data_IF_676483838474
#
_entry.id   IF_676483838474
#
_cell.length_a   1.000
_cell.length_b   1.000
_cell.length_c   1.000
_cell.angle_alpha   90.00
_cell.angle_beta   90.00
_cell.angle_gamma   90.00
#
_symmetry.space_group_name_H-M   'P 1'
#
loop_
_entity.id
_entity.type
_entity.pdbx_description
1 polymer ?
#
# COMPACT_ATOMS: atom_id res chain seq x y z
N UNK A 1 -46.16 -35.09 38.45
CA UNK A 1 -45.01 -33.73 38.35
C UNK A 1 -44.24 -33.92 37.03
N UNK A 2 -44.87 -32.73 36.26
CA UNK A 2 -44.00 -32.70 35.01
C UNK A 2 -42.59 -31.63 35.39
N UNK A 3 -41.42 -31.90 35.14
CA UNK A 3 -40.06 -30.90 35.25
C UNK A 3 -40.00 -30.28 33.52
N UNK A 4 -40.21 -29.39 33.29
CA UNK A 4 -39.53 -28.38 32.52
C UNK A 4 -38.79 -27.96 32.40
N UNK A 5 -37.19 -28.59 31.50
CA UNK A 5 -36.44 -27.74 31.81
C UNK A 5 -36.18 -26.89 30.43
N UNK A 6 -36.20 -25.62 30.97
CA UNK A 6 -35.84 -24.35 30.12
C UNK A 6 -34.13 -24.54 29.47
N UNK A 7 -33.55 -24.84 28.85
CA UNK A 7 -32.53 -24.14 28.31
C UNK A 7 -32.35 -23.17 27.90
N UNK A 8 -31.82 -21.88 28.59
CA UNK A 8 -31.22 -20.90 28.08
C UNK A 8 -30.39 -21.31 27.05
N UNK A 9 -30.32 -20.96 26.00
CA UNK A 9 -28.73 -20.04 24.86
C UNK A 9 -28.50 -18.85 25.37
N UNK A 10 -27.36 -19.15 26.08
CA UNK A 10 -26.45 -17.54 26.25
C UNK A 10 -25.77 -17.31 24.65
N UNK A 11 -26.20 -16.83 23.57
CA UNK A 11 -25.60 -16.39 22.65
C UNK A 11 -24.34 -15.36 23.37
N UNK A 12 -23.06 -15.81 22.85
CA UNK A 12 -21.77 -15.01 23.32
C UNK A 12 -21.68 -13.93 22.08
N UNK A 13 -22.48 -13.07 21.78
CA UNK A 13 -21.88 -12.18 20.89
C UNK A 13 -20.47 -11.94 21.02
N UNK A 14 -19.82 -11.87 19.84
CA UNK A 14 -18.34 -11.29 19.54
C UNK A 14 -18.57 -9.75 19.76
N UNK A 15 -17.61 -9.25 20.34
CA UNK A 15 -17.64 -7.88 20.15
C UNK A 15 -16.59 -7.75 19.54
N UNK A 16 -16.84 -7.50 18.05
CA UNK A 16 -16.21 -6.56 16.98
C UNK A 16 -15.41 -5.44 17.88
N UNK A 17 -14.06 -5.38 18.49
CA UNK A 17 -13.57 -4.52 18.86
C UNK A 17 -13.33 -3.24 17.75
N UNK A 18 -14.22 -2.20 18.16
CA UNK A 18 -14.39 -1.30 17.26
C UNK A 18 -13.18 -0.60 17.33
N UNK A 19 -12.13 -0.34 15.99
CA UNK A 19 -11.51 0.27 15.60
C UNK A 19 -11.55 1.76 16.49
N UNK A 20 -10.54 2.16 16.96
CA UNK A 20 -10.31 4.07 17.82
C UNK A 20 -9.28 4.85 16.78
N UNK A 21 -8.44 4.28 15.72
CA UNK A 21 -7.63 4.62 15.10
C UNK A 21 -8.07 5.82 13.69
N UNK A 22 -7.48 6.39 13.12
CA UNK A 22 -8.14 7.42 12.26
C UNK A 22 -8.00 6.60 10.76
N UNK A 23 -7.40 5.14 10.53
CA UNK A 23 -7.99 4.30 9.56
C UNK A 23 -7.51 3.03 10.25
N UNK A 24 -8.24 2.30 9.98
CA UNK A 24 -8.87 0.81 10.55
C UNK A 24 -8.49 -0.17 9.49
N UNK A 25 -7.61 -1.40 10.01
CA UNK A 25 -7.37 -2.10 8.75
C UNK A 25 -8.50 -3.01 8.94
N UNK A 26 -9.31 -3.46 7.73
CA UNK A 26 -10.42 -4.36 7.52
C UNK A 26 -10.00 -5.95 6.61
N UNK A 27 -10.59 -6.21 6.75
CA UNK A 27 -11.05 -7.27 5.69
C UNK A 27 -11.30 -6.78 4.09
N UNK A 28 -10.40 -6.62 3.08
CA UNK A 28 -10.18 -6.16 2.10
C UNK A 28 -12.19 -6.55 1.65
N UNK A 29 -12.25 -7.94 1.45
CA UNK A 29 -12.95 -8.30 0.63
C UNK A 29 -14.63 -7.91 1.46
N UNK A 30 -14.66 -7.01 2.91
CA UNK A 30 -15.66 -6.24 3.03
C UNK A 30 -15.91 -4.93 2.49
N UNK A 31 -14.99 -4.64 1.63
CA UNK A 31 -14.74 -2.95 0.81
C UNK A 31 -15.55 -3.08 -0.27
N UNK A 32 -16.17 -3.03 -0.92
CA UNK A 32 -17.03 -2.29 -2.16
C UNK A 32 -16.49 -1.53 -2.95
N UNK A 33 -14.99 -1.40 -3.37
CA UNK A 33 -13.94 -0.62 -4.21
C UNK A 33 -14.39 -1.70 -5.78
N UNK A 34 -14.46 -0.36 -6.59
CA UNK A 34 -15.03 -0.63 -7.91
C UNK A 34 -13.91 -0.36 -9.10
N UNK A 35 -12.46 0.05 -8.37
CA UNK A 35 -11.32 0.09 -9.75
C UNK A 35 -10.32 -0.87 -8.88
N UNK A 36 -9.71 -1.39 -9.79
CA UNK A 36 -8.57 -1.79 -9.69
C UNK A 36 -7.01 -1.64 -10.15
N UNK A 37 -5.88 -1.59 -9.68
CA UNK A 37 -4.83 -1.65 -10.55
C UNK A 37 -4.11 -2.99 -10.10
N UNK A 38 -3.47 -3.60 -11.45
CA UNK A 38 -3.36 -4.98 -11.57
C UNK A 38 -1.96 -4.72 -12.11
N UNK A 39 -1.24 -3.55 -12.83
CA UNK A 39 0.30 -3.91 -13.14
C UNK A 39 0.12 -4.51 -14.73
N UNK A 40 -0.86 -5.10 -15.09
CA UNK A 40 -1.08 -6.19 -16.10
C UNK A 40 -0.74 -5.72 -17.65
N UNK A 41 -1.15 -4.60 -17.97
CA UNK A 41 -1.15 -3.69 -18.65
C UNK A 41 0.33 -2.61 -18.52
N UNK A 42 0.83 -2.89 -17.91
CA UNK A 42 2.57 -2.05 -17.46
C UNK A 42 3.37 -2.93 -18.18
N UNK A 43 4.50 -2.18 -19.13
CA UNK A 43 5.84 -2.92 -19.38
C UNK A 43 6.57 -3.69 -18.46
N UNK A 44 6.56 -4.75 -18.31
CA UNK A 44 6.86 -5.80 -17.20
C UNK A 44 8.23 -6.75 -17.81
N UNK A 45 9.56 -7.13 -16.73
CA UNK A 45 10.09 -8.35 -17.28
C UNK A 45 10.85 -8.93 -16.50
N UNK A 46 11.45 -10.27 -16.76
CA UNK A 46 11.30 -10.96 -15.90
C UNK A 46 12.71 -10.86 -15.23
N UNK A 47 13.10 -11.55 -13.96
CA UNK A 47 13.91 -11.26 -12.77
C UNK A 47 14.36 -9.69 -12.35
N UNK A 48 14.72 -8.73 -12.99
CA UNK A 48 14.84 -7.39 -12.37
C UNK A 48 13.94 -6.43 -12.66
N UNK A 49 12.92 -7.14 -13.35
CA UNK A 49 11.97 -6.29 -14.37
C UNK A 49 12.20 -5.29 -14.87
N UNK A 50 11.11 -4.66 -15.07
CA UNK A 50 11.55 -3.63 -16.13
C UNK A 50 11.23 -1.92 -15.24
N UNK A 51 12.38 -1.23 -15.02
CA UNK A 51 12.75 -0.01 -14.67
C UNK A 51 11.73 0.70 -15.05
N UNK A 52 11.30 1.54 -14.42
CA UNK A 52 10.37 2.58 -15.05
C UNK A 52 11.05 4.21 -14.99
N UNK A 53 10.96 5.00 -15.92
CA UNK A 53 11.91 6.42 -15.96
C UNK A 53 10.62 7.13 -15.05
N UNK A 54 11.38 7.93 -13.96
CA UNK A 54 10.13 9.18 -13.60
C UNK A 54 9.32 8.29 -13.03
N UNK A 55 7.72 8.85 -12.98
CA UNK A 55 7.10 8.49 -12.64
C UNK A 55 6.04 7.25 -13.31
N UNK A 56 5.39 6.19 -12.87
CA UNK A 56 4.19 5.46 -13.15
C UNK A 56 3.18 6.42 -13.00
N UNK A 57 2.18 6.21 -14.37
CA UNK A 57 1.18 7.43 -14.37
C UNK A 57 0.03 6.28 -14.76
N UNK A 58 -1.14 5.71 -13.82
CA UNK A 58 -2.23 4.97 -14.36
C UNK A 58 -3.32 5.23 -14.39
N UNK A 59 -4.09 5.06 -14.93
CA UNK A 59 -5.80 5.35 -14.33
C UNK A 59 -6.18 5.12 -13.26
N UNK A 60 -6.21 6.35 -12.49
CA UNK A 60 -6.95 6.50 -11.11
C UNK A 60 -5.80 6.87 -10.10
N UNK A 61 -4.24 6.45 -10.68
CA UNK A 61 -3.31 6.72 -9.51
C UNK A 61 -1.64 6.81 -10.03
N UNK A 62 -1.36 7.88 -9.45
CA UNK A 62 0.27 7.13 -10.21
C UNK A 62 1.52 7.23 -9.37
N UNK A 63 2.55 6.54 -9.18
CA UNK A 63 3.18 6.30 -8.76
C UNK A 63 5.22 6.17 -8.84
N UNK A 64 5.29 6.55 -7.41
CA UNK A 64 7.13 6.84 -7.26
C UNK A 64 7.58 6.49 -6.02
N UNK A 65 8.87 6.93 -5.62
CA UNK A 65 9.31 6.57 -4.89
C UNK A 65 8.92 7.13 -3.27
N UNK A 66 8.84 8.07 -3.35
CA UNK A 66 8.24 9.20 -2.17
C UNK A 66 7.49 10.60 -2.30
N UNK A 67 7.43 11.29 -2.03
CA UNK A 67 6.64 12.33 -1.75
C UNK A 67 7.39 13.65 -1.41
N UNK A 68 7.28 14.64 -2.14
CA UNK A 68 8.20 15.97 -2.43
C UNK A 68 8.27 16.41 -0.70
N UNK A 69 9.52 17.10 -0.35
CA UNK A 69 10.16 17.28 1.28
C UNK A 69 10.46 15.90 2.01
N UNK A 70 10.03 15.40 1.95
CA UNK A 70 10.67 14.09 2.33
C UNK A 70 12.20 13.25 1.86
N UNK A 71 12.75 12.83 2.43
CA UNK A 71 14.26 12.01 2.11
C UNK A 71 14.76 11.35 2.46
N UNK A 72 14.83 10.40 1.34
CA UNK A 72 15.42 8.79 1.18
C UNK A 72 16.61 8.63 2.23
N UNK A 73 16.79 8.07 2.62
CA UNK A 73 18.14 7.63 3.10
C UNK A 73 18.17 6.00 3.46
N UNK A 74 19.30 5.39 3.31
CA UNK A 74 19.72 4.06 3.42
C UNK A 74 19.68 3.26 4.86
N UNK A 75 18.34 2.49 5.06
CA UNK A 75 18.72 1.69 6.20
C UNK A 75 18.95 0.06 5.77
N UNK A 76 20.47 -0.25 6.08
CA UNK A 76 20.80 -1.34 5.55
C UNK A 76 20.79 -1.30 3.80
N UNK A 77 20.15 -2.36 3.57
CA UNK A 77 19.72 -2.63 2.26
C UNK A 77 18.81 -1.73 1.78
N UNK A 78 17.93 -1.12 2.69
CA UNK A 78 16.23 -1.05 2.54
C UNK A 78 16.07 0.85 2.52
N UNK A 79 15.16 1.05 2.08
CA UNK A 79 15.11 2.52 1.81
C UNK A 79 14.40 2.92 3.00
N UNK A 80 15.20 3.48 3.46
CA UNK A 80 14.39 4.60 5.09
C UNK A 80 13.63 6.31 4.50
N UNK A 81 12.57 6.53 4.58
CA UNK A 81 11.87 7.90 4.22
C UNK A 81 12.07 8.83 5.47
N UNK A 82 12.28 10.21 5.71
CA UNK A 82 12.03 10.26 6.42
C UNK A 82 11.32 11.67 6.32
N UNK A 83 11.06 12.81 7.55
CA UNK A 83 10.74 13.77 6.98
C UNK A 83 9.12 14.23 7.03
N UNK A 84 8.93 15.67 6.34
CA UNK A 84 7.00 15.78 6.06
C UNK A 84 7.03 16.05 4.72
N UNK A 85 6.12 15.30 3.87
CA UNK A 85 5.56 15.76 2.89
C UNK A 85 5.67 17.53 2.86
N UNK A 86 5.84 17.75 1.62
CA UNK A 86 5.14 19.33 1.41
C UNK A 86 3.83 19.18 0.65
N UNK A 87 3.31 20.12 0.69
CA UNK A 87 1.82 20.79 -0.10
C UNK A 87 2.01 21.24 -0.70
N UNK A 88 1.11 21.06 -2.01
CA UNK A 88 0.52 20.41 -2.44
C UNK A 88 0.99 18.79 -2.29
N UNK A 89 0.33 17.82 -1.69
CA UNK A 89 1.38 16.31 -1.96
C UNK A 89 1.38 16.38 -3.65
N UNK A 90 2.82 15.92 -3.62
CA UNK A 90 3.94 15.41 -5.07
C UNK A 90 4.03 14.09 -4.95
N UNK A 91 4.23 13.40 -5.96
CA UNK A 91 5.22 12.47 -6.00
C UNK A 91 6.44 12.64 -6.84
N UNK A 92 7.52 12.07 -6.20
CA UNK A 92 9.10 11.72 -6.50
C UNK A 92 9.37 10.28 -7.37
N UNK A 93 9.85 10.60 -7.91
CA UNK A 93 10.97 9.30 -8.84
C UNK A 93 12.05 9.24 -7.91
N UNK A 94 12.37 7.93 -7.46
CA UNK A 94 13.52 7.14 -7.68
C UNK A 94 15.08 8.32 -8.83
N UNK A 95 15.72 7.94 -7.91
CA UNK A 95 17.16 8.31 -8.62
C UNK A 95 17.27 7.45 -9.32
N UNK A 96 18.34 7.95 -10.75
CA UNK A 96 18.48 6.59 -11.72
C UNK A 96 18.82 5.14 -10.82
N UNK A 97 17.96 4.20 -11.39
CA UNK A 97 18.38 2.75 -11.32
C UNK A 97 17.96 2.36 -9.66
N UNK A 98 17.28 3.25 -8.89
CA UNK A 98 16.56 3.22 -7.90
C UNK A 98 15.56 3.78 -7.39
N UNK A 99 14.77 3.60 -8.88
CA UNK A 99 13.45 3.73 -8.75
C UNK A 99 12.25 2.51 -8.59
N UNK A 100 11.26 2.70 -9.51
CA UNK A 100 10.24 1.59 -8.93
C UNK A 100 11.11 0.44 -10.67
N UNK A 101 10.14 -0.99 -10.51
CA UNK A 101 10.19 -1.49 -11.43
C UNK A 101 9.30 -2.31 -11.31
N UNK A 102 8.70 -2.64 -12.82
CA UNK A 102 7.33 -3.48 -12.82
C UNK A 102 7.91 -4.84 -13.37
N UNK A 103 7.87 -5.99 -12.63
CA UNK A 103 8.48 -7.62 -12.30
C UNK A 103 7.52 -8.73 -12.94
N UNK A 104 7.40 -9.28 -14.10
CA UNK A 104 6.24 -10.21 -14.13
C UNK A 104 7.05 -11.75 -13.45
N UNK A 105 5.99 -12.27 -12.56
CA UNK A 105 6.05 -13.27 -11.69
C UNK A 105 4.89 -13.86 -11.69
N UNK A 106 5.14 -15.23 -11.80
CA UNK A 106 4.34 -16.49 -11.87
C UNK A 106 2.94 -16.10 -12.44
N UNK A 107 2.75 -15.41 -13.73
CA UNK A 107 1.57 -15.40 -14.32
C UNK A 107 1.07 -14.16 -14.27
N UNK A 108 1.54 -13.13 -13.15
CA UNK A 108 1.01 -11.55 -12.96
C UNK A 108 2.25 -10.78 -12.73
N UNK A 109 2.09 -9.51 -13.05
CA UNK A 109 2.94 -8.24 -13.04
C UNK A 109 2.66 -7.41 -11.69
N UNK A 110 3.54 -7.43 -10.76
CA UNK A 110 3.91 -6.97 -9.92
C UNK A 110 5.30 -5.23 -9.75
N UNK A 111 4.12 -4.91 -8.93
CA UNK A 111 5.90 -3.29 -8.42
C UNK A 111 6.38 -3.69 -7.39
N UNK A 112 8.05 -2.81 -7.39
CA UNK A 112 8.58 -3.19 -6.50
C UNK A 112 9.18 -2.17 -6.42
N UNK A 113 10.07 -1.66 -5.45
CA UNK A 113 10.79 -0.86 -5.24
C UNK A 113 12.02 -0.98 -5.58
N UNK A 114 13.08 -0.29 -5.72
CA UNK A 114 15.03 -0.68 -5.64
C UNK A 114 15.26 0.43 -5.21
N UNK A 115 15.82 -0.46 -3.86
CA UNK A 115 16.72 0.50 -2.42
C UNK A 115 18.18 0.23 -3.40
N UNK A 116 18.97 0.46 -1.95
CA UNK A 116 19.96 1.31 -2.31
C UNK A 116 20.96 0.77 -2.81
N UNK A 117 20.78 -0.17 -3.15
CA UNK A 117 22.42 -1.40 -4.05
C UNK A 117 21.95 -1.04 -5.59
N UNK A 118 20.46 -0.50 -5.69
CA UNK A 118 19.91 -0.31 -7.24
C UNK A 118 19.92 -1.33 -8.18
N UNK A 119 19.34 -1.23 -9.51
CA UNK A 119 18.68 -1.62 -10.71
C UNK A 119 20.52 -2.14 -11.06
N UNK A 120 20.14 -3.48 -11.49
CA UNK A 120 19.29 -4.53 -11.73
C UNK A 120 19.64 -5.54 -10.24
N UNK A 121 20.15 -5.24 -9.49
CA UNK A 121 20.79 -5.87 -8.60
C UNK A 121 19.57 -6.82 -7.73
N UNK A 122 19.90 -8.44 -7.53
CA UNK A 122 18.29 -8.81 -6.70
C UNK A 122 18.31 -8.65 -4.89
N UNK A 123 19.17 -7.92 -4.45
CA UNK A 123 19.44 -7.80 -2.90
C UNK A 123 18.87 -6.22 -3.22
N UNK A 124 18.90 -5.54 -4.17
CA UNK A 124 17.74 -3.99 -4.06
C UNK A 124 16.40 -4.63 -4.32
N UNK A 125 15.75 -5.44 -4.91
CA UNK A 125 14.67 -5.27 -5.54
C UNK A 125 13.93 -6.03 -4.52
N UNK A 126 12.35 -4.95 -4.22
CA UNK A 126 11.79 -5.02 -2.91
C UNK A 126 11.96 -4.48 -1.97
N UNK A 127 13.35 -4.24 -2.00
CA UNK A 127 13.29 -3.15 -0.77
C UNK A 127 13.32 -1.55 -0.72
N UNK A 128 12.90 -1.18 -2.07
CA UNK A 128 12.83 0.31 -2.18
C UNK A 128 11.68 0.51 -1.52
N UNK A 129 11.42 2.09 -1.40
CA UNK A 129 10.55 2.60 -1.34
C UNK A 129 9.27 2.50 -2.21
N UNK A 130 7.35 2.39 -1.84
CA UNK A 130 6.86 2.65 -2.87
C UNK A 130 5.95 3.98 -2.47
N UNK A 131 6.26 5.04 -2.96
CA UNK A 131 4.83 5.69 -2.55
C UNK A 131 3.59 5.73 -4.00
N UNK A 132 2.08 5.64 -3.91
CA UNK A 132 1.39 6.57 -4.80
C UNK A 132 0.62 7.05 -4.12
N UNK A 133 -0.09 8.10 -5.34
CA UNK A 133 -1.24 9.12 -5.34
C UNK A 133 -2.28 9.15 -5.89
N UNK A 134 -3.03 9.43 -5.78
CA UNK A 134 -4.49 8.83 -6.39
C UNK A 134 -4.61 10.29 -6.75
N UNK A 135 -5.48 9.66 -8.32
CA UNK A 135 -6.39 11.02 -8.59
C UNK A 135 -7.52 11.62 -7.73
N UNK A 136 -8.64 11.00 -7.51
CA UNK A 136 -9.41 11.36 -6.33
C UNK A 136 -8.90 10.67 -4.81
N UNK A 137 -8.78 11.77 -3.75
CA UNK A 137 -9.19 11.11 -2.59
C UNK A 137 -10.35 10.31 -2.08
N UNK A 138 -9.43 9.25 -1.24
CA UNK A 138 -10.19 7.86 -0.68
C UNK A 138 -10.82 7.67 0.85
N UNK A 139 -11.87 6.88 0.90
CA UNK A 139 -12.39 6.69 2.16
C UNK A 139 -11.79 5.43 2.30
N UNK A 140 -12.24 4.38 1.46
CA UNK A 140 -11.26 3.04 1.93
C UNK A 140 -10.53 2.85 0.31
N UNK A 141 -9.28 2.03 0.68
CA UNK A 141 -8.96 1.06 -0.34
C UNK A 141 -8.28 0.17 0.44
N UNK A 142 -7.85 -1.04 -0.59
CA UNK A 142 -7.27 -2.00 -0.62
C UNK A 142 -5.66 -2.22 -0.98
N UNK A 143 -4.92 -2.50 -1.31
CA UNK A 143 -3.80 -3.17 -1.88
C UNK A 143 -3.19 -4.80 -0.95
N UNK A 144 -2.69 -5.76 -2.25
CA UNK A 144 -1.70 -6.69 -2.12
C UNK A 144 -0.71 -6.47 -1.44
N UNK A 145 0.44 -7.22 -1.12
CA UNK A 145 1.19 -7.19 -0.80
C UNK A 145 2.35 -8.92 -0.72
N UNK A 146 3.25 -8.98 -2.02
CA UNK A 146 3.90 -10.34 -2.15
C UNK A 146 5.39 -9.67 -1.35
N UNK A 147 5.39 -11.05 -0.58
CA UNK A 147 6.42 -10.68 0.63
C UNK A 147 6.24 -10.27 2.09
N UNK A 148 7.16 -9.88 2.50
CA UNK A 148 6.95 -9.49 3.68
C UNK A 148 6.65 -9.92 5.04
N UNK A 149 7.47 -11.33 4.62
CA UNK A 149 6.76 -12.32 5.65
C UNK A 149 7.92 -12.59 6.90
N UNK A 150 9.27 -11.98 6.82
CA UNK A 150 10.08 -11.58 7.72
C UNK A 150 10.30 -10.43 8.78
N UNK A 151 10.16 -9.19 7.64
CA UNK A 151 10.11 -8.10 8.08
C UNK A 151 8.76 -6.85 8.21
N UNK A 152 9.27 -5.81 8.87
CA UNK A 152 8.13 -4.87 9.18
C UNK A 152 7.95 -4.21 7.97
N UNK A 153 6.94 -4.22 7.25
CA UNK A 153 5.91 -3.66 6.06
C UNK A 153 5.13 -2.48 7.16
N UNK A 154 5.45 -1.04 6.49
CA UNK A 154 4.97 -0.15 6.96
C UNK A 154 4.30 0.58 5.94
N UNK A 155 2.90 1.16 6.41
CA UNK A 155 2.27 1.96 5.11
C UNK A 155 2.13 3.47 5.93
N UNK A 156 2.19 4.53 5.20
CA UNK A 156 1.74 6.00 5.97
C UNK A 156 0.80 6.19 4.98
N UNK A 157 -0.34 7.23 5.30
CA UNK A 157 -1.24 7.53 4.75
C UNK A 157 -1.61 9.37 5.23
N UNK A 158 -1.65 9.57 3.70
CA UNK A 158 -1.49 11.18 3.58
C UNK A 158 -2.66 12.29 2.89
N UNK A 159 -3.03 12.78 3.43
CA UNK A 159 -3.84 13.83 2.82
C UNK A 159 -3.29 14.58 1.76
N UNK A 160 -4.38 15.06 0.75
CA UNK A 160 -3.38 15.86 -0.37
C UNK A 160 -3.17 17.12 0.10
N UNK A 161 -2.99 18.02 1.11
CA UNK A 161 -2.18 18.86 1.83
C UNK A 161 -0.70 18.44 2.35
N UNK A 162 -0.64 17.23 1.80
CA UNK A 162 0.94 16.74 2.51
C UNK A 162 0.81 16.25 4.16
N UNK A 163 -0.48 16.38 4.94
CA UNK A 163 -0.59 15.91 6.23
C UNK A 163 -0.46 14.34 6.44
N UNK A 164 0.27 13.86 7.26
CA UNK A 164 0.20 12.69 7.83
C UNK A 164 -1.16 12.34 8.50
N UNK A 165 -1.54 11.52 7.67
CA UNK A 165 -3.19 11.19 9.16
C UNK A 165 -2.98 9.59 9.85
N UNK A 166 -2.15 8.83 9.46
CA UNK A 166 -1.94 8.01 10.20
C UNK A 166 -0.51 6.96 9.35
N UNK A 167 0.45 6.60 10.29
CA UNK A 167 1.20 5.16 9.85
C UNK A 167 0.73 4.11 11.18
N UNK A 168 1.36 2.79 10.06
CA UNK A 168 0.43 1.29 10.88
C UNK A 168 1.70 0.99 10.25
N UNK A 169 2.11 -0.43 11.24
CA UNK A 169 3.01 -1.13 10.76
C UNK A 169 1.88 -2.59 10.40
N UNK A 170 1.89 -2.91 9.29
CA UNK A 170 1.33 -3.86 8.64
C UNK A 170 1.71 -5.50 9.46
N UNK A 171 0.51 -6.49 9.14
CA UNK A 171 1.27 -7.70 9.93
C UNK A 171 2.00 -8.67 8.74
N UNK A 172 2.62 -9.67 9.14
CA UNK A 172 3.37 -10.22 7.97
C UNK A 172 2.71 -10.59 6.71
N UNK A 173 3.02 -10.58 6.15
CA UNK A 173 1.97 -10.23 4.70
C UNK A 173 2.25 -11.45 3.81
N UNK A 174 3.54 -12.01 3.54
CA UNK A 174 3.19 -13.13 1.97
C UNK A 174 2.49 -12.69 1.02
N UNK A 175 1.54 -13.43 0.42
CA UNK A 175 0.23 -13.32 -0.51
C UNK A 175 -0.80 -12.46 0.34
N UNK A 176 -0.80 -11.27 1.15
CA UNK A 176 -2.00 -10.74 1.74
C UNK A 176 -2.52 -9.51 1.00
N UNK A 177 -3.72 -9.65 1.42
CA UNK A 177 -4.87 -8.48 0.80
C UNK A 177 -4.55 -7.99 1.97
N UNK A 178 -4.69 -6.53 2.56
CA UNK A 178 -4.60 -5.28 3.08
C UNK A 178 -6.01 -4.55 2.96
N UNK A 179 -7.17 -4.51 3.61
CA UNK A 179 -8.44 -3.29 3.51
C UNK A 179 -8.08 -1.60 4.60
N UNK A 180 -8.73 -1.04 3.99
CA UNK A 180 -7.98 0.64 4.52
C UNK A 180 -9.11 1.14 4.59
N UNK A 181 -10.10 1.60 6.08
CA UNK A 181 -11.29 2.73 5.86
C UNK A 181 -10.71 3.79 6.63
N UNK A 182 -10.88 5.07 6.30
CA UNK A 182 -11.37 6.37 7.11
C UNK A 182 -12.41 5.99 8.04
N UNK A 183 -12.23 5.41 10.05
CA UNK A 183 -13.20 6.03 10.71
C UNK A 183 -14.17 6.60 10.59
N UNK A 184 -13.95 8.10 10.02
CA UNK A 184 -14.97 9.27 9.86
C UNK A 184 -15.67 8.57 8.31
N UNK A 185 -15.10 7.81 7.90
CA UNK A 185 -16.17 7.75 6.55
C UNK A 185 -15.59 9.39 5.26
N UNK A 186 -14.55 10.03 6.04
CA UNK A 186 -13.83 11.00 5.34
C UNK A 186 -13.25 10.84 3.65
N UNK A 187 -13.48 11.41 2.73
CA UNK A 187 -12.57 10.96 1.51
C UNK A 187 -11.61 12.10 1.45
N UNK A 188 -10.46 11.61 2.42
CA UNK A 188 -9.30 12.46 2.27
C UNK A 188 -8.05 11.77 2.74
N UNK A 189 -7.95 10.30 2.04
CA UNK A 189 -6.70 9.64 1.79
C UNK A 189 -6.07 10.28 0.42
N UNK A 190 -5.26 10.79 0.05
CA UNK A 190 -4.76 11.03 -0.96
C UNK A 190 -3.63 10.19 -1.64
N UNK A 191 -2.56 9.54 -0.95
CA UNK A 191 -1.45 9.20 -1.21
C UNK A 191 -1.61 8.34 0.14
N UNK A 192 -0.48 7.16 -0.34
CA UNK A 192 -0.30 6.26 0.75
C UNK A 192 1.45 6.11 0.07
N UNK A 193 2.50 5.93 1.33
CA UNK A 193 4.01 5.02 1.66
C UNK A 193 4.26 4.10 2.03
N UNK A 194 4.50 3.26 1.29
CA UNK A 194 4.50 1.81 1.69
C UNK A 194 6.33 1.42 1.95
N UNK A 195 6.84 1.25 2.78
CA UNK A 195 8.30 1.32 3.30
C UNK A 195 8.58 -0.50 3.37
N UNK A 196 9.95 -1.12 3.90
CA UNK A 196 9.87 -2.50 4.31
C UNK A 196 11.35 -2.61 5.44
N UNK A 197 11.27 -3.58 5.89
CA UNK A 197 12.79 -4.13 6.12
C UNK A 197 12.91 -5.81 6.00
N UNK A 198 12.02 -6.01 4.96
CA UNK A 198 12.01 -7.42 4.65
C UNK A 198 13.06 -7.99 4.15
N UNK A 199 14.34 -9.15 4.44
CA UNK A 199 15.26 -9.06 3.90
C UNK A 199 15.10 -9.81 2.30
N UNK A 200 14.05 -10.00 1.77
CA UNK A 200 13.79 -10.46 0.72
C UNK A 200 13.21 -9.67 0.05
N UNK A 201 12.71 -8.47 0.74
CA UNK A 201 11.96 -6.95 -0.20
C UNK A 201 9.96 -7.66 -0.34
N UNK A 202 9.61 -6.54 -0.36
CA UNK A 202 8.65 -6.81 -1.24
C UNK A 202 7.52 -6.12 -2.33
N UNK A 203 6.71 -6.69 -3.23
CA UNK A 203 5.95 -6.16 -3.66
C UNK A 203 4.33 -5.86 -3.89
N UNK A 204 3.70 -4.47 -4.74
CA UNK A 204 2.34 -4.27 -4.65
C UNK A 204 2.35 -4.73 -5.87
N UNK A 205 -0.02 -5.71 -5.54
CA UNK A 205 -0.25 -5.65 -6.85
C UNK A 205 -1.95 -4.94 -6.00
N UNK A 206 -2.47 -5.42 -7.41
CA UNK A 206 -3.82 -5.49 -7.12
C UNK A 206 -4.69 -4.47 -6.11
N UNK A 207 -4.18 -3.05 -6.32
CA UNK A 207 -4.40 -1.92 -5.56
C UNK A 207 -6.56 -1.19 -6.26
N UNK A 208 -6.90 -1.73 -5.28
CA UNK A 208 -8.45 -1.47 -5.51
C UNK A 208 -8.85 -0.12 -4.63
N UNK A 209 -9.61 0.98 -5.30
CA UNK A 209 -9.87 2.07 -4.95
C UNK A 209 -11.20 2.27 -5.05
N UNK A 210 -12.17 3.43 -4.63
CA UNK A 210 -13.61 4.23 -5.52
C UNK A 210 -12.83 5.11 -6.80
N UNK A 211 -13.21 5.32 -7.69
CA UNK A 211 -13.50 6.40 -8.45
C UNK A 211 -14.84 7.30 -8.66
N UNK A 212 -14.45 8.35 -8.41
CA UNK A 212 -15.65 9.31 -8.26
C UNK A 212 -16.14 9.61 -9.37
N UNK A 213 -17.01 9.68 -9.86
CA UNK A 213 -17.74 10.05 -11.09
C UNK A 213 -18.33 11.10 -11.29
N UNK A 214 -17.68 12.08 -11.68
CA UNK A 214 -17.90 13.36 -11.66
C UNK A 214 -19.13 13.16 -12.90
N UNK A 215 -20.58 13.89 -12.01
CA UNK A 215 -21.48 13.62 -12.90
C UNK A 215 -21.13 15.22 -13.96
N UNK A 216 -21.14 14.63 -14.98
CA UNK A 216 -20.69 15.71 -16.82
C UNK A 216 -22.21 16.06 -17.03
#
# INVERSE_FOLDING_TARGET
MRLSLTLIFITLGRMAAACETPICLVDPDALTLTRIITFEDTRAGLGPGHIVQGLLVLDGASFGERFAGQTLTANGDHDEVTGLALSPLTLMPGAEGQNLSVVYFLGNNVLNGYGVAGFPKRNAQGEGAIAFLFDDDQSALSFQIRGGEEGAAQAVFYQRSGQEIMRMVLPPAGESAFGFIRLTGEADIAGVLITNTDPQGLALDNIRFEKNLELS
#
